data_IF_724724274686
#
_entry.id   IF_724724274686
#
_cell.length_a   1.000
_cell.length_b   1.000
_cell.length_c   1.000
_cell.angle_alpha   90.00
_cell.angle_beta   90.00
_cell.angle_gamma   90.00
#
_symmetry.space_group_name_H-M   'P 1'
#
loop_
_entity.id
_entity.type
_entity.pdbx_description
1 polymer ?
#
# COMPACT_ATOMS: atom_id res chain seq x y z
N UNK A 1 45.07 46.67 -35.07
CA UNK A 1 44.14 45.80 -35.09
C UNK A 1 44.10 45.64 -34.16
N UNK A 2 43.00 45.73 -33.01
CA UNK A 2 42.50 45.32 -31.70
C UNK A 2 41.57 44.28 -31.87
N UNK A 3 41.68 42.88 -31.34
CA UNK A 3 40.78 42.33 -31.12
C UNK A 3 40.10 42.63 -30.09
N UNK A 4 38.76 42.71 -29.64
CA UNK A 4 38.03 42.86 -28.72
C UNK A 4 38.09 40.99 -28.65
N UNK A 5 38.72 40.61 -27.17
CA UNK A 5 37.59 39.19 -26.96
C UNK A 5 36.77 39.20 -26.26
N UNK A 6 35.67 38.99 -26.47
CA UNK A 6 34.44 39.03 -26.07
C UNK A 6 34.08 37.56 -25.20
N UNK A 7 34.15 36.97 -23.98
CA UNK A 7 34.14 36.08 -23.02
C UNK A 7 32.36 35.81 -22.75
N UNK A 8 31.86 35.23 -23.44
CA UNK A 8 29.97 34.93 -23.06
C UNK A 8 30.52 34.03 -22.40
N UNK A 9 30.17 33.91 -20.58
CA UNK A 9 29.21 33.44 -19.98
C UNK A 9 27.93 32.91 -20.23
N UNK A 10 28.13 31.28 -20.45
CA UNK A 10 27.12 30.51 -20.55
C UNK A 10 26.32 30.23 -19.53
N UNK A 11 25.07 30.86 -18.86
CA UNK A 11 24.55 30.68 -18.01
C UNK A 11 23.98 29.12 -18.33
N UNK A 12 24.69 28.19 -17.38
CA UNK A 12 23.70 26.65 -17.31
C UNK A 12 22.49 26.70 -15.95
N UNK A 13 21.80 27.23 -16.89
CA UNK A 13 20.35 26.94 -16.06
C UNK A 13 20.10 25.17 -15.77
N UNK A 14 20.29 24.51 -14.82
CA UNK A 14 19.95 23.69 -14.16
C UNK A 14 18.69 23.42 -14.14
N UNK A 15 18.15 23.03 -15.06
CA UNK A 15 16.33 22.45 -15.35
C UNK A 15 16.53 21.06 -13.95
N UNK A 16 15.37 22.42 -13.09
CA UNK A 16 14.86 21.34 -12.04
C UNK A 16 13.66 20.51 -12.46
N UNK A 17 14.37 19.53 -13.13
CA UNK A 17 12.61 18.98 -13.49
C UNK A 17 12.19 18.25 -12.61
N UNK A 18 10.68 18.62 -12.43
CA UNK A 18 10.07 18.29 -11.67
C UNK A 18 9.64 16.67 -11.68
N UNK A 19 9.86 16.37 -10.57
CA UNK A 19 10.16 14.47 -10.28
C UNK A 19 8.59 14.14 -9.97
N UNK A 20 7.53 14.10 -10.90
CA UNK A 20 6.61 13.96 -10.61
C UNK A 20 6.11 12.57 -9.65
N UNK A 21 7.17 11.16 -10.03
CA UNK A 21 7.32 9.87 -8.49
C UNK A 21 7.57 10.32 -7.28
N UNK A 22 8.10 11.82 -6.69
CA UNK A 22 8.45 11.91 -5.97
C UNK A 22 7.22 12.75 -5.00
N UNK A 23 6.52 13.16 -5.68
CA UNK A 23 5.62 14.11 -5.01
C UNK A 23 4.09 13.99 -5.02
N UNK A 24 4.10 12.59 -6.18
CA UNK A 24 2.59 11.79 -6.19
C UNK A 24 2.10 11.16 -4.90
N UNK A 25 3.00 10.98 -3.96
CA UNK A 25 2.53 10.19 -2.23
C UNK A 25 1.70 11.12 -2.02
N UNK A 26 0.46 10.74 -1.68
CA UNK A 26 -0.32 10.89 -0.27
C UNK A 26 0.50 10.47 0.93
N UNK A 27 1.72 11.87 1.43
CA UNK A 27 2.59 12.08 2.62
C UNK A 27 1.28 12.50 3.72
N UNK A 28 1.93 12.11 4.75
CA UNK A 28 1.28 12.36 6.15
C UNK A 28 1.44 14.19 6.56
N UNK A 29 0.27 15.10 6.85
CA UNK A 29 0.08 15.76 7.27
C UNK A 29 0.13 16.71 8.56
N UNK A 30 0.35 15.35 9.55
CA UNK A 30 0.33 15.44 10.58
C UNK A 30 -1.23 14.93 11.61
N UNK A 31 -1.66 13.57 10.80
CA UNK A 31 -3.04 12.95 11.11
C UNK A 31 -2.36 11.70 11.45
N UNK A 32 -2.88 11.13 12.57
CA UNK A 32 -3.05 9.93 13.13
C UNK A 32 -4.30 8.86 12.06
N UNK A 33 -3.82 7.25 12.19
CA UNK A 33 -4.57 6.66 12.00
C UNK A 33 -5.89 6.05 12.46
N UNK A 34 -6.78 6.24 11.94
CA UNK A 34 -8.17 5.47 12.52
C UNK A 34 -9.14 4.71 12.19
N UNK A 35 -9.58 4.03 12.89
CA UNK A 35 -10.83 3.05 12.32
C UNK A 35 -11.95 2.84 13.50
N UNK A 36 -12.92 2.37 12.81
CA UNK A 36 -13.75 1.76 13.86
C UNK A 36 -13.62 0.00 14.36
N UNK A 37 -12.98 0.27 15.80
CA UNK A 37 -12.94 -1.47 16.66
C UNK A 37 -14.10 -1.78 16.72
N UNK A 38 -14.13 -3.17 16.70
CA UNK A 38 -15.44 -4.09 16.92
C UNK A 38 -14.86 -4.45 18.64
N UNK A 39 -15.37 -3.32 19.61
CA UNK A 39 -15.19 -3.58 20.61
C UNK A 39 -15.56 -4.84 21.67
N UNK A 40 -16.80 -5.47 21.34
CA UNK A 40 -17.10 -6.56 21.98
C UNK A 40 -16.44 -8.04 21.72
N UNK A 41 -15.90 -8.09 20.43
CA UNK A 41 -15.22 -8.90 19.31
C UNK A 41 -16.02 -10.13 18.66
N UNK A 42 -17.47 -9.45 18.64
CA UNK A 42 -18.65 -10.63 17.85
C UNK A 42 -18.53 -10.40 16.79
N UNK A 43 -18.43 -11.38 15.16
CA UNK A 43 -18.61 -10.84 14.11
C UNK A 43 -19.84 -10.89 13.74
N UNK A 44 -20.99 -11.85 14.39
CA UNK A 44 -22.46 -11.74 14.49
C UNK A 44 -23.51 -10.42 14.35
N UNK A 45 -22.46 -9.69 15.98
CA UNK A 45 -23.59 -8.70 16.15
C UNK A 45 -22.26 -7.95 16.65
N UNK A 46 -21.75 -6.70 16.01
CA UNK A 46 -20.46 -5.99 16.32
C UNK A 46 -21.09 -4.60 17.19
N UNK A 47 -19.97 -4.35 18.09
CA UNK A 47 -20.55 -3.01 18.21
C UNK A 47 -19.01 -2.46 18.20
N UNK A 48 -19.16 -0.82 17.31
CA UNK A 48 -18.32 -0.32 16.92
C UNK A 48 -17.84 0.93 17.68
N UNK A 49 -16.22 1.13 18.27
CA UNK A 49 -16.71 2.55 18.73
C UNK A 49 -15.08 2.85 17.94
N UNK A 50 -15.16 4.42 17.36
CA UNK A 50 -14.66 5.14 16.74
C UNK A 50 -13.36 5.26 17.58
N UNK A 51 -11.94 4.70 16.96
CA UNK A 51 -10.42 4.92 17.38
C UNK A 51 -9.82 5.71 16.55
N UNK A 52 -8.74 6.67 17.36
CA UNK A 52 -7.42 7.14 16.46
C UNK A 52 -6.44 6.53 17.41
N UNK A 53 -5.49 6.08 16.46
CA UNK A 53 -4.38 5.28 16.60
C UNK A 53 -3.28 6.31 17.28
N UNK A 54 -2.08 5.81 18.15
CA UNK A 54 -0.79 6.76 18.03
C UNK A 54 0.23 6.79 16.69
N UNK A 55 -0.45 6.29 15.76
CA UNK A 55 0.62 5.52 14.87
C UNK A 55 -0.04 6.98 13.83
N UNK A 56 1.18 7.24 12.68
CA UNK A 56 0.43 8.01 11.96
C UNK A 56 0.19 7.53 10.71
N UNK A 57 -0.76 8.31 10.09
CA UNK A 57 -1.28 7.78 8.74
C UNK A 57 -0.46 8.06 7.55
N UNK A 58 -1.04 7.42 6.86
CA UNK A 58 -0.42 7.74 5.50
C UNK A 58 1.21 7.55 4.99
N UNK A 59 1.89 8.22 4.13
CA UNK A 59 3.53 7.85 4.10
C UNK A 59 3.97 9.25 4.93
N UNK A 60 4.79 8.43 5.79
CA UNK A 60 5.68 9.25 6.86
C UNK A 60 7.13 9.65 6.14
N UNK A 61 7.97 9.11 4.94
CA UNK A 61 8.84 9.60 4.24
C UNK A 61 9.06 8.78 2.91
N UNK A 62 9.81 9.73 1.99
CA UNK A 62 10.13 9.50 0.74
C UNK A 62 11.80 9.78 0.92
N UNK A 63 12.07 8.50 0.77
CA UNK A 63 14.11 9.04 0.12
C UNK A 63 13.81 8.49 -1.55
N UNK A 64 14.88 8.83 -2.28
CA UNK A 64 15.55 8.80 -3.14
C UNK A 64 16.58 8.82 -3.96
N UNK A 65 17.20 7.82 -4.64
CA UNK A 65 18.41 8.52 -5.21
C UNK A 65 18.47 8.48 -6.97
N UNK A 66 19.04 8.32 -7.92
CA UNK A 66 18.84 8.01 -9.13
C UNK A 66 18.63 6.79 -9.58
N UNK A 67 18.72 6.18 -9.16
CA UNK A 67 18.01 4.65 -9.75
C UNK A 67 16.71 4.51 -9.07
N UNK A 68 16.51 4.68 -7.37
CA UNK A 68 15.40 3.84 -6.33
C UNK A 68 14.26 5.25 -6.33
N UNK A 69 13.28 4.95 -5.23
CA UNK A 69 12.84 5.22 -4.67
C UNK A 69 12.29 4.56 -3.33
N UNK A 70 12.73 4.98 -2.54
CA UNK A 70 12.47 4.42 -0.91
C UNK A 70 11.32 4.95 -0.48
N UNK A 71 9.85 4.54 -0.16
CA UNK A 71 8.65 5.02 0.86
C UNK A 71 8.78 4.10 1.96
N UNK A 72 9.01 5.39 2.91
CA UNK A 72 8.11 4.57 4.40
C UNK A 72 6.70 4.81 4.72
N UNK A 73 5.95 3.83 5.54
CA UNK A 73 4.45 3.84 5.76
C UNK A 73 4.24 2.77 7.15
N UNK A 74 3.46 3.03 7.98
CA UNK A 74 2.95 2.11 8.58
C UNK A 74 2.03 1.10 8.36
N UNK A 75 1.35 1.26 6.61
CA UNK A 75 0.09 0.54 6.42
C UNK A 75 -0.91 1.16 7.03
N UNK A 76 -0.90 2.23 7.79
CA UNK A 76 -2.40 2.66 7.81
C UNK A 76 -2.86 3.96 7.24
N UNK A 77 -3.79 4.14 7.23
CA UNK A 77 -4.47 5.98 7.10
C UNK A 77 -5.50 6.20 7.80
N UNK A 78 -6.03 7.50 7.34
CA UNK A 78 -6.80 7.64 8.29
C UNK A 78 -8.57 7.13 7.75
N UNK A 79 -9.63 6.81 8.88
CA UNK A 79 -11.05 6.78 8.12
C UNK A 79 -11.25 4.97 7.79
N UNK A 80 -10.39 4.26 8.21
CA UNK A 80 -10.26 2.60 7.62
C UNK A 80 -11.63 2.20 7.62
N UNK A 81 -12.73 2.53 8.54
CA UNK A 81 -14.16 2.14 8.39
C UNK A 81 -13.74 1.04 9.71
N UNK A 82 -15.02 0.30 9.75
CA UNK A 82 -15.54 -0.78 10.66
C UNK A 82 -14.94 -2.29 9.92
N UNK A 83 -14.65 -2.64 11.04
CA UNK A 83 -13.83 -4.56 10.94
C UNK A 83 -14.54 -5.30 11.49
N UNK A 84 -14.89 -6.40 10.98
CA UNK A 84 -15.64 -7.63 11.31
C UNK A 84 -15.31 -8.97 12.22
N UNK A 85 -13.68 -8.69 11.73
CA UNK A 85 -12.70 -9.76 12.76
C UNK A 85 -11.86 -10.26 11.07
N UNK A 86 -10.18 -10.36 11.45
CA UNK A 86 -9.97 -11.16 12.66
C UNK A 86 -8.77 -10.28 13.07
N UNK A 87 -8.51 -9.32 13.01
CA UNK A 87 -7.73 -8.43 13.38
C UNK A 87 -8.02 -6.59 13.68
N UNK A 88 -7.54 -5.56 14.50
CA UNK A 88 -7.38 -4.16 14.63
C UNK A 88 -6.45 -4.35 13.63
N UNK A 89 -6.26 -3.18 12.80
CA UNK A 89 -4.90 -2.53 11.84
C UNK A 89 -4.20 -1.78 13.27
N UNK A 90 -2.77 -2.26 13.10
CA UNK A 90 -1.80 -1.73 13.79
C UNK A 90 -0.85 -1.48 12.72
N UNK A 91 0.76 -0.68 13.55
CA UNK A 91 1.35 -0.44 12.89
C UNK A 91 2.63 -1.62 11.93
N UNK A 92 2.55 -1.93 10.94
CA UNK A 92 3.38 -2.82 10.32
C UNK A 92 5.35 -2.03 9.81
N UNK A 93 5.44 -0.69 10.06
CA UNK A 93 6.70 -0.31 9.75
C UNK A 93 7.51 -0.81 8.53
N UNK A 94 6.38 -0.49 7.17
CA UNK A 94 6.63 -0.94 6.14
C UNK A 94 8.21 0.16 5.56
N UNK A 95 9.05 -0.46 4.25
CA UNK A 95 9.56 0.43 3.66
C UNK A 95 9.50 -0.21 2.35
N UNK A 96 8.69 0.67 1.09
CA UNK A 96 8.73 0.16 -0.30
C UNK A 96 9.79 0.34 -0.80
N UNK A 97 10.87 -0.14 -2.04
CA UNK A 97 11.15 0.04 -3.25
C UNK A 97 10.86 -0.16 -4.48
N UNK A 98 10.76 1.19 -5.13
CA UNK A 98 10.50 1.20 -6.54
C UNK A 98 11.91 1.53 -7.48
N UNK A 99 12.12 0.98 -8.71
CA UNK A 99 12.91 1.55 -9.30
C UNK A 99 12.91 2.47 -10.14
N UNK A 100 13.06 3.94 -10.01
CA UNK A 100 12.57 5.01 -10.93
C UNK A 100 12.59 4.61 -12.46
N UNK A 101 13.10 3.53 -13.13
CA UNK A 101 13.17 3.15 -14.43
C UNK A 101 12.18 1.72 -14.61
N UNK A 102 11.07 1.74 -14.57
CA UNK A 102 10.62 0.20 -14.35
C UNK A 102 11.15 -0.67 -15.24
N UNK A 103 10.69 -2.17 -15.63
CA UNK A 103 11.00 -2.25 -17.17
C UNK A 103 9.82 -3.73 -16.65
N UNK A 104 9.35 -4.05 -17.68
CA UNK A 104 8.15 -4.94 -17.90
C UNK A 104 8.72 -6.19 -17.63
N UNK A 105 8.98 -7.62 -16.64
CA UNK A 105 9.50 -8.48 -17.14
C UNK A 105 9.17 -9.14 -18.39
N UNK A 106 10.16 -10.14 -19.06
CA UNK A 106 9.58 -10.72 -20.34
C UNK A 106 8.85 -11.66 -19.51
N UNK A 107 9.56 -12.12 -18.93
CA UNK A 107 8.41 -13.61 -18.08
C UNK A 107 8.09 -13.28 -16.97
N UNK A 108 6.51 -13.40 -16.65
CA UNK A 108 5.59 -12.75 -16.08
C UNK A 108 5.32 -14.35 -14.84
N UNK A 109 5.34 -13.96 -13.69
CA UNK A 109 4.90 -14.67 -12.90
C UNK A 109 3.74 -14.34 -11.68
N UNK A 110 3.17 -15.20 -11.05
CA UNK A 110 2.36 -15.11 -10.66
C UNK A 110 2.10 -15.04 -8.78
N UNK A 111 3.51 -15.19 -8.38
CA UNK A 111 4.57 -14.93 -7.59
C UNK A 111 4.59 -13.62 -7.02
N UNK A 112 4.64 -12.66 -5.81
CA UNK A 112 3.98 -13.62 -4.61
C UNK A 112 2.39 -13.74 -4.56
N UNK A 113 1.94 -14.93 -4.16
CA UNK A 113 0.61 -15.43 -4.25
C UNK A 113 -0.05 -14.72 -2.77
N UNK A 114 0.64 -14.20 -2.03
CA UNK A 114 0.34 -14.01 -0.35
C UNK A 114 1.37 -12.87 -0.31
N UNK A 115 0.73 -11.51 0.87
CA UNK A 115 1.62 -10.80 1.32
C UNK A 115 1.98 -9.69 0.20
N UNK A 116 2.51 -8.34 0.35
CA UNK A 116 2.52 -7.22 -0.32
C UNK A 116 3.27 -7.62 -1.58
N UNK A 117 2.54 -7.34 -2.44
CA UNK A 117 2.87 -7.39 -3.93
C UNK A 117 3.19 -5.72 -4.49
N UNK A 118 2.44 -4.46 -3.87
CA UNK A 118 2.61 -3.16 -4.03
C UNK A 118 1.95 -2.35 -3.31
N UNK A 119 1.87 -1.03 -3.45
CA UNK A 119 1.28 -0.29 -2.50
C UNK A 119 0.74 0.72 -3.13
N UNK A 120 -0.52 1.57 -1.98
CA UNK A 120 -1.12 2.27 -3.07
C UNK A 120 -0.48 3.73 -2.43
N UNK A 121 -0.90 4.72 -2.84
CA UNK A 121 0.08 5.83 -2.92
C UNK A 121 -0.03 6.62 -1.68
N UNK A 122 -1.30 6.54 -0.64
CA UNK A 122 -0.87 6.75 0.78
C UNK A 122 0.00 5.78 1.93
N UNK A 123 0.46 4.53 1.08
CA UNK A 123 1.52 3.79 1.84
C UNK A 123 0.64 2.42 2.25
N UNK A 124 -0.67 2.47 2.09
CA UNK A 124 -1.37 0.98 2.09
C UNK A 124 -0.64 -0.22 1.12
N UNK A 125 -0.50 -1.20 2.11
CA UNK A 125 -0.32 -2.27 0.81
C UNK A 125 -1.42 -2.63 -0.14
N UNK A 126 -0.67 -3.49 -1.25
CA UNK A 126 -1.37 -4.28 -1.84
C UNK A 126 -1.14 -5.92 -1.52
N UNK A 127 -1.67 -6.69 -1.19
CA UNK A 127 -1.69 -8.25 -1.22
C UNK A 127 -2.16 -8.69 -2.77
N UNK A 128 -1.44 -9.98 -2.49
CA UNK A 128 -1.70 -10.83 -3.04
C UNK A 128 -2.99 -11.82 -3.99
N UNK A 129 -3.60 -12.50 -4.54
CA UNK A 129 -4.30 -12.58 -4.78
C UNK A 129 -5.38 -13.92 -4.06
N UNK A 130 -4.11 -14.55 -3.45
CA UNK A 130 -4.48 -15.78 -2.63
C UNK A 130 -4.51 -15.68 -0.63
N UNK A 131 -5.71 -16.23 -0.64
CA UNK A 131 -5.58 -16.48 0.89
C UNK A 131 -5.22 -17.31 1.47
N UNK A 132 -3.92 -17.51 0.96
CA UNK A 132 -2.76 -18.77 1.65
C UNK A 132 -3.46 -19.90 1.72
N UNK A 133 -4.55 -20.30 1.46
CA UNK A 133 -4.91 -21.73 1.39
C UNK A 133 -4.48 -22.86 -0.32
N UNK A 134 -4.36 -23.71 0.06
CA UNK A 134 -3.82 -24.52 -1.29
C UNK A 134 -4.54 -25.75 -0.89
N UNK A 135 -4.98 -26.50 -2.45
CA UNK A 135 -5.31 -27.75 -2.24
C UNK A 135 -4.72 -28.68 -2.31
N UNK A 136 -4.61 -29.73 -1.48
CA UNK A 136 -3.80 -30.85 -1.45
C UNK A 136 -3.83 -31.74 -1.55
N UNK A 137 -4.64 -32.25 -2.27
CA UNK A 137 -5.43 -33.40 -3.10
C UNK A 137 -6.48 -33.93 -2.02
N UNK A 138 -6.43 -33.48 -0.95
CA UNK A 138 -7.84 -33.68 -0.73
C UNK A 138 -8.87 -32.73 0.46
N UNK A 139 -7.98 -32.11 0.83
CA UNK A 139 -9.26 -30.26 1.00
C UNK A 139 -8.21 -29.25 0.93
N UNK A 140 -9.08 -28.23 0.49
CA UNK A 140 -8.57 -26.54 1.07
C UNK A 140 -7.90 -26.10 2.02
N UNK A 141 -7.16 -26.76 2.76
CA UNK A 141 -7.06 -26.10 4.45
C UNK A 141 -5.24 -26.59 4.42
N UNK A 142 -4.87 -26.40 3.83
CA UNK A 142 -3.38 -26.27 3.91
C UNK A 142 -2.92 -25.12 3.39
N UNK A 143 -2.26 -24.43 4.91
CA UNK A 143 -1.56 -22.88 4.81
C UNK A 143 -0.16 -23.12 4.14
N UNK A 144 0.16 -22.13 3.23
CA UNK A 144 1.10 -22.20 2.58
C UNK A 144 1.03 -22.15 0.97
N UNK A 145 3.00 -22.80 0.41
CA UNK A 145 3.19 -22.89 -1.43
C UNK A 145 2.22 -24.40 -1.55
N UNK A 146 1.43 -24.14 -2.42
CA UNK A 146 0.67 -25.81 -3.20
C UNK A 146 0.38 -25.27 -4.79
N UNK A 147 -0.32 -26.49 -5.18
CA UNK A 147 -0.45 -26.62 -7.09
C UNK A 147 -1.55 -25.99 -7.08
N UNK A 148 -2.27 -25.57 -6.08
CA UNK A 148 -3.86 -25.05 -6.81
C UNK A 148 -3.94 -24.37 -5.07
N UNK A 149 -4.01 -22.73 -5.18
CA UNK A 149 -3.77 -21.60 -4.27
C UNK A 149 -5.19 -21.22 -4.49
N UNK A 150 -6.33 -21.19 -3.39
CA UNK A 150 -7.22 -20.65 -3.34
C UNK A 150 -7.25 -18.72 -3.99
N UNK A 151 -8.31 -18.66 -5.02
CA UNK A 151 -8.26 -16.87 -5.04
C UNK A 151 -9.18 -16.52 -4.19
N UNK A 152 -8.19 -15.52 -3.53
CA UNK A 152 -9.14 -14.76 -2.32
C UNK A 152 -10.33 -13.96 -2.61
N UNK A 153 -10.58 -12.94 -3.72
CA UNK A 153 -11.35 -12.60 -4.35
C UNK A 153 -12.77 -13.95 -4.39
N UNK A 154 -12.47 -14.52 -4.61
CA UNK A 154 -13.13 -15.66 -5.71
C UNK A 154 -14.18 -16.71 -3.79
N UNK A 155 -13.02 -16.94 -2.87
CA UNK A 155 -13.29 -17.37 -2.11
C UNK A 155 -13.94 -16.77 -0.58
N UNK A 156 -13.51 -15.63 -0.37
CA UNK A 156 -13.38 -14.93 0.46
C UNK A 156 -14.74 -13.76 0.41
N UNK A 157 -15.01 -13.39 -0.99
CA UNK A 157 -15.93 -12.43 -1.66
C UNK A 157 -16.02 -11.55 -1.10
N UNK A 158 -17.59 -11.15 -0.60
CA UNK A 158 -17.78 -9.53 -0.47
C UNK A 158 -17.28 -9.14 0.71
N UNK A 159 -16.63 -9.41 1.48
CA UNK A 159 -15.89 -9.00 2.94
C UNK A 159 -14.76 -8.91 2.82
N UNK A 160 -13.83 -9.19 1.82
CA UNK A 160 -12.28 -9.36 1.60
C UNK A 160 -12.34 -7.52 1.18
N UNK A 161 -12.70 -6.69 1.19
CA UNK A 161 -12.43 -5.06 0.57
C UNK A 161 -13.69 -4.74 0.99
N UNK A 162 -14.68 -5.24 1.92
CA UNK A 162 -15.81 -4.34 2.30
C UNK A 162 -15.82 -2.80 3.07
N UNK A 163 -14.83 -2.97 3.71
CA UNK A 163 -14.94 -1.79 4.01
C UNK A 163 -13.68 -0.62 3.80
N UNK A 164 -14.18 0.37 2.89
CA UNK A 164 -13.90 1.04 1.69
C UNK A 164 -12.78 0.61 0.71
N UNK A 165 -12.71 -0.99 0.87
CA UNK A 165 -11.70 -0.95 -0.31
C UNK A 165 -10.39 -1.85 0.49
N UNK A 166 -10.30 -2.28 1.86
CA UNK A 166 -9.22 -3.06 2.13
C UNK A 166 -9.79 -3.19 3.79
N UNK A 167 -8.89 -4.60 4.26
CA UNK A 167 -9.36 -5.01 5.73
C UNK A 167 -7.89 -5.33 6.02
N UNK A 168 -7.64 -5.90 7.47
CA UNK A 168 -6.64 -6.22 8.05
C UNK A 168 -7.00 -7.40 8.28
N UNK A 169 -5.53 -8.20 8.20
CA UNK A 169 -5.44 -10.12 8.30
C UNK A 169 -5.33 -9.90 10.11
N UNK A 170 -5.11 -11.45 10.92
CA UNK A 170 -5.27 -11.46 11.72
C UNK A 170 -4.01 -10.41 12.48
N UNK A 171 -3.05 -10.54 11.58
CA UNK A 171 -1.73 -9.95 12.39
C UNK A 171 -1.49 -7.86 12.65
N UNK A 172 -2.59 -8.12 12.00
CA UNK A 172 -2.97 -6.57 11.93
C UNK A 172 -2.62 -5.48 10.79
N UNK A 173 -2.05 -6.75 9.36
CA UNK A 173 -1.41 -5.52 8.77
C UNK A 173 -3.21 -5.34 7.65
N UNK A 174 -2.55 -3.63 7.50
CA UNK A 174 -4.01 -3.52 6.50
C UNK A 174 -4.10 -3.50 5.75
N UNK A 175 -4.35 -3.74 4.50
CA UNK A 175 -4.09 -3.95 2.92
C UNK A 175 -5.34 -4.13 1.98
N UNK A 176 -5.09 -4.04 0.86
CA UNK A 176 -6.10 -4.16 -0.17
C UNK A 176 -6.29 -5.32 -0.99
N UNK A 177 -6.84 -6.00 -1.11
CA UNK A 177 -6.93 -7.44 -2.89
C UNK A 177 -7.23 -6.53 -4.35
N UNK A 178 -8.05 -5.59 -4.39
CA UNK A 178 -8.60 -5.65 -5.69
C UNK A 178 -9.35 -4.66 -5.71
N UNK A 179 -9.70 -3.77 -4.61
CA UNK A 179 -11.08 -2.64 -4.80
C UNK A 179 -10.42 -1.14 -3.91
N UNK A 180 -9.30 -0.21 -4.43
CA UNK A 180 -9.13 0.21 -3.55
C UNK A 180 -9.50 1.87 -3.42
N UNK A 181 -10.47 2.07 -3.89
CA UNK A 181 -11.91 2.98 -4.01
C UNK A 181 -11.48 4.20 -3.65
N UNK A 182 -11.34 4.42 -2.13
CA UNK A 182 -10.93 5.08 -1.54
C UNK A 182 -9.74 5.46 -1.55
N UNK A 183 -8.68 4.41 -1.43
CA UNK A 183 -6.93 4.73 -0.98
C UNK A 183 -5.92 5.45 -2.43
N UNK A 184 -6.95 5.85 -3.40
CA UNK A 184 -6.17 6.20 -4.52
C UNK A 184 -7.28 7.39 -4.85
N UNK A 185 -7.96 8.17 -4.42
CA UNK A 185 -8.79 9.37 -4.67
C UNK A 185 -8.45 10.40 -3.97
N UNK A 186 -7.02 10.98 -4.51
CA UNK A 186 -6.47 11.70 -3.77
C UNK A 186 -6.22 12.67 -5.11
N UNK A 187 -6.97 12.76 -6.25
CA UNK A 187 -6.48 13.92 -7.49
C UNK A 187 -7.50 15.17 -6.99
N UNK A 188 -6.49 15.88 -6.38
CA UNK A 188 -6.99 16.86 -5.94
C UNK A 188 -7.44 18.09 -7.52
N UNK A 189 -8.28 18.86 -7.51
CA UNK A 189 -8.12 20.02 -8.58
C UNK A 189 -7.61 21.23 -7.72
#
# INVERSE_FOLDING_TARGET
MKLKSALSFLLLTAACTAQPLVDSWTLNQGQYASYWQNTNGNPNNPSFVFYTSNTLADVSKVCHNDAYVWVKSDGMTTDMGQFLNPGAPTAQNYTFVFPRVPSVPTSKTISPKVGAIGMLTNGVPIYGLSNAHYYNGTNNNGMGVGTWNVEVYKSEGFVLDATLGAHPQMQGAYHSHAKPYRLYESFGT
#
